data_IF_507595162879
#
_entry.id   IF_507595162879
#
_cell.length_a   1.000
_cell.length_b   1.000
_cell.length_c   1.000
_cell.angle_alpha   90.00
_cell.angle_beta   90.00
_cell.angle_gamma   90.00
#
_symmetry.space_group_name_H-M   'P 1'
#
loop_
_entity.id
_entity.type
_entity.pdbx_description
1 polymer ?
#
# COMPACT_ATOMS: atom_id res chain seq x y z
N UNK A 1 -10.79 -28.70 -7.81
CA UNK A 1 -10.65 -28.43 -6.04
C UNK A 1 -9.80 -27.27 -6.06
N UNK A 2 -9.77 -26.05 -5.05
CA UNK A 2 -9.38 -25.05 -4.60
C UNK A 2 -7.72 -25.67 -3.66
N UNK A 3 -7.43 -25.10 -4.60
CA UNK A 3 -5.56 -25.48 -4.13
C UNK A 3 -6.02 -25.09 -2.51
N UNK A 4 -5.23 -26.02 -1.36
CA UNK A 4 -5.73 -25.92 -0.34
C UNK A 4 -4.57 -24.53 0.18
N UNK A 5 -3.30 -24.67 -0.58
CA UNK A 5 -2.35 -23.49 -0.44
C UNK A 5 -3.16 -22.01 -0.53
N UNK A 6 -3.91 -21.51 -1.68
CA UNK A 6 -4.15 -20.74 -1.94
C UNK A 6 -5.73 -20.35 -1.81
N UNK A 7 -6.16 -19.99 -0.66
CA UNK A 7 -7.93 -19.75 -0.36
C UNK A 7 -7.91 -18.34 -0.70
N UNK A 8 -7.11 -17.58 -1.20
CA UNK A 8 -7.36 -15.99 -1.35
C UNK A 8 -7.36 -14.91 -0.23
N UNK A 9 -6.62 -14.10 -0.36
CA UNK A 9 -6.53 -12.96 0.55
C UNK A 9 -6.01 -11.61 -0.11
N UNK A 10 -4.15 -11.93 0.69
CA UNK A 10 -3.67 -10.55 0.09
C UNK A 10 -4.24 -9.41 0.93
N UNK A 11 -3.83 -8.28 0.94
CA UNK A 11 -4.43 -7.22 1.46
C UNK A 11 -6.04 -6.90 1.95
N UNK A 12 -6.76 -7.48 0.74
CA UNK A 12 -8.44 -7.28 1.18
C UNK A 12 -8.73 -8.32 2.34
N UNK A 13 -7.98 -9.45 3.21
CA UNK A 13 -7.96 -9.67 4.66
C UNK A 13 -7.60 -8.85 5.34
N UNK A 14 -7.05 -7.76 5.47
CA UNK A 14 -7.02 -6.91 6.25
C UNK A 14 -8.91 -6.57 7.21
N UNK A 15 -8.99 -6.22 8.26
CA UNK A 15 -10.14 -5.85 9.18
C UNK A 15 -10.12 -4.22 8.29
N UNK A 16 -11.43 -4.23 8.65
CA UNK A 16 -11.99 -2.41 7.49
C UNK A 16 -11.64 -1.70 9.12
N UNK A 17 -10.98 -0.70 7.94
CA UNK A 17 -10.60 0.47 9.15
C UNK A 17 -11.56 1.20 10.22
N UNK A 18 -12.98 1.10 9.73
CA UNK A 18 -13.85 1.74 11.14
C UNK A 18 -13.96 0.33 12.09
N UNK A 19 -13.59 -0.70 12.08
CA UNK A 19 -13.68 -1.89 13.64
C UNK A 19 -12.12 -1.50 13.98
N UNK A 20 -11.04 -1.12 13.05
CA UNK A 20 -9.82 -0.97 13.82
C UNK A 20 -9.34 0.21 14.56
N UNK A 21 -9.79 1.23 14.10
CA UNK A 21 -10.43 2.83 14.73
C UNK A 21 -11.42 2.16 16.36
N UNK A 22 -12.12 1.52 16.47
CA UNK A 22 -12.83 1.30 17.61
C UNK A 22 -12.20 0.35 18.88
N UNK A 23 -11.57 -0.28 18.49
CA UNK A 23 -10.46 -1.04 19.22
C UNK A 23 -9.52 -0.52 19.15
N UNK A 24 -8.42 0.62 18.38
CA UNK A 24 -6.97 1.42 18.77
C UNK A 24 -7.74 2.61 19.84
N UNK A 25 -8.58 3.16 19.87
CA UNK A 25 -9.56 3.43 21.07
C UNK A 25 -9.75 3.14 22.44
N UNK A 26 -9.31 2.10 22.19
CA UNK A 26 -9.84 1.58 24.01
C UNK A 26 -8.53 1.09 24.50
N UNK A 27 -7.39 1.21 24.05
CA UNK A 27 -5.27 1.39 24.34
C UNK A 27 -5.43 2.72 24.64
N UNK A 28 -5.03 2.57 26.25
CA UNK A 28 -4.29 3.26 26.53
C UNK A 28 -3.21 3.35 26.58
N UNK A 29 -3.03 5.05 25.66
CA UNK A 29 -1.82 5.65 25.20
C UNK A 29 -0.78 5.83 26.36
N UNK A 30 0.49 5.70 26.36
CA UNK A 30 1.42 5.69 27.08
C UNK A 30 2.12 7.37 26.26
N UNK A 31 2.51 8.44 26.83
CA UNK A 31 3.38 9.38 26.23
C UNK A 31 4.72 9.22 26.40
N UNK A 32 5.45 8.93 25.12
CA UNK A 32 6.75 9.31 25.03
C UNK A 32 7.28 10.22 24.24
N UNK A 33 8.24 10.98 24.64
CA UNK A 33 8.62 11.76 23.82
C UNK A 33 9.98 11.48 22.55
N UNK A 34 9.35 10.17 22.76
CA UNK A 34 10.40 9.91 21.66
C UNK A 34 9.73 8.98 20.78
N UNK A 35 8.50 8.73 21.72
CA UNK A 35 7.80 8.26 19.75
C UNK A 35 7.05 9.23 18.88
N UNK A 36 7.64 9.57 17.98
CA UNK A 36 7.84 10.26 16.61
C UNK A 36 6.46 10.43 16.20
N UNK A 37 6.51 9.09 15.59
CA UNK A 37 5.32 8.76 15.03
C UNK A 37 4.53 7.73 15.73
N UNK A 38 3.04 7.53 15.57
CA UNK A 38 2.52 6.06 16.48
C UNK A 38 1.16 5.87 16.08
N UNK A 39 0.38 5.17 16.19
CA UNK A 39 -0.73 4.76 15.45
C UNK A 39 -2.09 6.02 15.36
N UNK A 40 -1.61 6.85 15.77
CA UNK A 40 -2.96 8.32 16.03
C UNK A 40 -3.15 9.25 15.14
N UNK A 41 -2.72 8.51 13.77
CA UNK A 41 -2.78 9.52 12.81
C UNK A 41 -2.63 8.32 11.29
N UNK A 42 -2.93 7.15 11.49
CA UNK A 42 -2.84 6.10 10.93
C UNK A 42 -1.38 6.36 9.54
N UNK A 43 -0.88 6.35 10.25
CA UNK A 43 0.53 6.47 9.57
C UNK A 43 1.28 4.68 9.62
N UNK A 44 2.41 5.46 8.21
CA UNK A 44 2.25 3.37 7.92
C UNK A 44 3.24 2.39 8.67
N UNK A 45 3.89 3.63 9.43
CA UNK A 45 4.68 2.57 10.22
C UNK A 45 5.10 3.41 11.90
N UNK A 46 5.93 3.07 12.65
CA UNK A 46 5.77 3.72 13.99
C UNK A 46 7.70 4.08 13.69
N UNK A 47 7.80 5.26 14.45
CA UNK A 47 8.65 5.86 14.58
C UNK A 47 8.96 6.21 16.19
N UNK A 48 10.70 5.57 16.45
CA UNK A 48 11.11 5.93 17.42
C UNK A 48 12.41 6.60 17.94
N UNK A 49 12.62 7.55 18.15
CA UNK A 49 13.99 8.23 17.86
C UNK A 49 15.10 7.50 19.26
N UNK A 50 16.14 7.28 18.87
CA UNK A 50 17.28 6.58 19.89
C UNK A 50 18.01 7.95 19.99
N UNK A 51 18.34 8.82 19.12
CA UNK A 51 19.59 10.01 18.86
C UNK A 51 18.66 11.07 18.52
N UNK A 52 19.76 11.91 18.88
CA UNK A 52 19.07 13.47 17.96
C UNK A 52 19.31 13.48 15.93
N UNK A 53 19.76 12.35 16.16
CA UNK A 53 20.47 12.07 14.53
C UNK A 53 19.96 10.66 13.91
N UNK A 54 19.14 9.63 14.87
CA UNK A 54 18.69 7.90 14.35
C UNK A 54 17.71 7.93 14.85
N UNK A 55 16.75 7.88 14.17
CA UNK A 55 15.13 7.16 14.99
C UNK A 55 14.82 6.05 13.91
N UNK A 56 14.53 4.66 14.69
CA UNK A 56 14.08 3.65 14.01
C UNK A 56 12.72 3.34 13.79
N UNK A 57 12.26 2.86 11.91
CA UNK A 57 10.69 2.57 11.91
C UNK A 57 10.57 1.56 11.69
N UNK A 58 9.42 0.57 12.65
CA UNK A 58 9.26 -0.68 12.40
C UNK A 58 8.11 -0.59 12.04
N UNK A 59 7.85 -1.59 11.41
CA UNK A 59 6.23 -2.10 11.19
C UNK A 59 6.03 -3.63 11.21
N UNK A 60 5.01 -4.32 10.40
CA UNK A 60 4.76 -5.65 10.49
C UNK A 60 3.62 -6.02 9.38
N UNK A 61 3.33 -6.40 8.57
CA UNK A 61 2.54 -6.82 7.85
C UNK A 61 2.27 -8.67 7.17
N UNK A 62 1.66 -8.91 7.41
CA UNK A 62 1.12 -10.33 6.73
C UNK A 62 -0.10 -10.88 6.32
N UNK A 63 -0.28 -11.91 5.28
CA UNK A 63 -1.50 -11.80 4.94
C UNK A 63 -1.96 -13.41 4.14
N UNK A 64 -2.99 -13.86 3.82
CA UNK A 64 -2.85 -15.35 3.45
C UNK A 64 -2.83 -15.23 1.77
N UNK A 65 -2.08 -16.17 1.28
CA UNK A 65 -1.90 -16.02 -0.45
C UNK A 65 -3.06 -15.74 -0.97
N UNK A 66 -2.67 -15.02 -1.79
CA UNK A 66 -3.59 -14.53 -3.53
C UNK A 66 -3.22 -15.20 -4.25
N UNK A 67 -1.58 -15.42 -4.66
CA UNK A 67 -1.43 -16.41 -5.86
C UNK A 67 -1.20 -17.79 -5.57
N UNK A 68 -1.01 -18.59 -6.50
CA UNK A 68 -0.72 -20.07 -6.10
C UNK A 68 0.72 -20.56 -5.88
N UNK A 69 1.19 -19.64 -6.88
CA UNK A 69 3.10 -19.86 -7.15
C UNK A 69 3.52 -19.14 -5.19
N UNK A 70 3.67 -20.42 -4.77
CA UNK A 70 4.76 -19.73 -3.21
C UNK A 70 5.67 -19.14 -2.94
N UNK A 71 6.60 -19.02 -4.24
CA UNK A 71 8.06 -18.39 -4.45
C UNK A 71 7.28 -16.59 -4.67
N UNK A 72 6.76 -16.64 -5.91
CA UNK A 72 5.92 -15.97 -5.89
C UNK A 72 4.90 -15.04 -4.39
N UNK A 73 4.15 -15.74 -4.09
CA UNK A 73 3.55 -14.73 -2.83
C UNK A 73 4.57 -14.26 -2.01
N UNK A 74 5.51 -14.86 -1.75
CA UNK A 74 7.01 -14.63 -0.91
C UNK A 74 7.26 -13.30 -1.32
N UNK A 75 7.91 -13.25 -1.95
CA UNK A 75 7.83 -12.11 -3.00
C UNK A 75 6.89 -11.17 -2.80
N UNK A 76 5.68 -11.44 -3.15
CA UNK A 76 4.90 -10.40 -2.96
C UNK A 76 4.47 -9.35 -1.39
N UNK A 77 4.45 -10.67 -0.82
CA UNK A 77 3.82 -10.38 1.00
C UNK A 77 5.39 -9.63 2.04
N UNK A 78 6.74 -9.77 1.26
CA UNK A 78 7.88 -9.34 1.40
C UNK A 78 7.79 -7.96 0.78
N UNK A 79 7.73 -7.75 -0.33
CA UNK A 79 7.69 -5.97 -0.84
C UNK A 79 6.35 -4.78 -0.70
N UNK A 80 4.96 -5.59 0.07
CA UNK A 80 4.20 -5.34 0.82
C UNK A 80 4.78 -5.01 2.30
N UNK A 81 5.33 -5.56 3.04
CA UNK A 81 5.95 -5.25 4.38
C UNK A 81 6.85 -4.06 4.46
N UNK A 82 7.64 -4.56 3.21
CA UNK A 82 8.55 -3.52 3.42
C UNK A 82 8.48 -2.31 2.98
N UNK A 83 7.23 -2.07 2.66
CA UNK A 83 6.78 -0.52 1.68
C UNK A 83 6.75 0.79 2.71
N UNK A 84 6.33 0.17 4.01
CA UNK A 84 5.90 0.94 4.99
C UNK A 84 7.19 1.88 5.17
N UNK A 85 8.08 1.75 5.11
CA UNK A 85 9.68 1.81 5.74
C UNK A 85 9.89 2.85 4.51
N UNK A 86 9.34 2.96 3.24
CA UNK A 86 10.02 3.62 1.80
C UNK A 86 9.07 4.73 1.84
N UNK A 87 7.61 4.45 2.53
CA UNK A 87 6.60 5.57 2.45
C UNK A 87 6.53 6.48 3.88
N UNK A 88 7.56 6.49 4.74
CA UNK A 88 8.30 6.83 6.14
C UNK A 88 9.50 7.40 5.66
N UNK A 89 10.14 7.35 4.30
CA UNK A 89 11.10 8.00 3.82
C UNK A 89 12.23 6.88 4.70
N UNK A 90 12.02 6.19 5.40
CA UNK A 90 13.23 5.11 5.91
C UNK A 90 13.87 4.40 4.93
N UNK A 91 15.13 3.71 5.56
CA UNK A 91 15.51 2.80 4.78
C UNK A 91 15.74 1.21 5.60
N UNK A 92 15.45 0.53 4.80
CA UNK A 92 15.44 -0.70 5.37
C UNK A 92 16.84 -1.68 6.04
N UNK A 93 16.57 -2.17 7.39
CA UNK A 93 17.92 -3.03 7.63
C UNK A 93 17.63 -3.99 7.95
N UNK A 94 16.90 -4.80 8.59
CA UNK A 94 16.26 -6.11 8.69
C UNK A 94 15.16 -6.30 8.93
N UNK A 95 14.78 -7.66 8.41
CA UNK A 95 13.61 -8.54 8.91
C UNK A 95 13.28 -9.61 9.22
N UNK A 96 12.15 -9.64 9.51
CA UNK A 96 12.15 -10.96 10.54
C UNK A 96 10.54 -11.66 10.02
N UNK A 97 10.54 -13.07 9.40
CA UNK A 97 9.37 -13.54 8.70
C UNK A 97 8.27 -14.10 10.00
N UNK A 98 7.19 -13.75 9.65
CA UNK A 98 5.85 -13.95 10.27
C UNK A 98 5.47 -15.11 9.45
N UNK A 99 5.27 -16.41 10.06
CA UNK A 99 4.90 -17.30 9.42
C UNK A 99 3.27 -17.87 10.15
N UNK A 100 2.38 -18.36 9.51
CA UNK A 100 1.48 -19.60 10.06
C UNK A 100 1.41 -20.13 8.87
N UNK A 101 1.64 -21.88 9.13
CA UNK A 101 1.74 -22.87 8.06
C UNK A 101 1.42 -24.20 8.77
N UNK A 102 0.07 -24.65 8.20
CA UNK A 102 -0.48 -26.13 8.47
C UNK A 102 1.03 -27.26 8.33
N UNK A 103 0.95 -27.99 9.47
CA UNK A 103 2.22 -28.83 9.84
C UNK A 103 2.16 -30.01 9.00
N UNK A 104 0.90 -29.99 8.18
CA UNK A 104 0.51 -31.59 7.14
C UNK A 104 0.84 -30.81 5.84
N UNK A 105 1.08 -29.80 5.33
CA UNK A 105 1.14 -29.15 4.19
C UNK A 105 2.68 -29.56 4.21
N UNK A 106 3.41 -29.97 2.53
CA UNK A 106 4.41 -30.03 2.19
C UNK A 106 5.92 -28.75 2.88
N UNK A 107 6.92 -29.28 3.50
CA UNK A 107 7.72 -28.15 3.73
C UNK A 107 8.21 -27.37 3.17
N UNK A 108 8.15 -27.85 1.55
CA UNK A 108 9.33 -27.11 -0.03
C UNK A 108 8.38 -26.04 -0.08
N UNK A 109 6.43 -26.32 0.03
CA UNK A 109 6.37 -24.83 0.09
C UNK A 109 6.18 -23.36 1.09
N UNK A 110 6.39 -23.98 2.21
CA UNK A 110 7.09 -23.19 3.31
C UNK A 110 8.49 -22.22 2.72
N UNK A 111 9.65 -23.67 2.05
CA UNK A 111 10.66 -23.26 1.46
C UNK A 111 10.73 -22.25 0.71
N UNK A 112 9.56 -22.33 -0.59
CA UNK A 112 9.62 -21.64 -1.45
C UNK A 112 9.26 -20.01 -1.50
N UNK A 113 8.32 -19.70 -0.37
CA UNK A 113 7.45 -18.37 0.12
C UNK A 113 8.94 -17.84 1.17
N UNK A 114 9.95 -18.35 2.10
CA UNK A 114 10.48 -17.76 2.37
C UNK A 114 11.95 -17.47 1.26
N UNK A 115 12.45 -17.98 0.85
CA UNK A 115 12.95 -17.49 -0.35
C UNK A 115 12.53 -16.67 -1.13
N UNK A 116 11.03 -16.37 -1.71
CA UNK A 116 10.73 -15.33 -2.24
C UNK A 116 10.59 -13.99 -1.55
N UNK A 117 10.51 -14.26 -0.19
CA UNK A 117 10.95 -13.41 0.70
C UNK A 117 11.82 -12.63 0.61
N UNK A 118 13.11 -13.73 0.64
CA UNK A 118 14.47 -13.00 1.06
C UNK A 118 15.23 -12.48 -0.16
N UNK A 119 14.46 -12.68 -1.32
CA UNK A 119 14.83 -12.15 -2.54
C UNK A 119 14.88 -10.73 -2.53
N UNK A 120 13.66 -10.14 -1.76
CA UNK A 120 12.90 -9.28 -1.61
C UNK A 120 13.82 -8.36 -0.82
N UNK A 121 13.91 -8.77 0.90
CA UNK A 121 14.55 -8.06 1.72
C UNK A 121 15.72 -7.87 1.00
N UNK A 122 16.62 -9.03 0.52
CA UNK A 122 18.10 -8.67 -0.28
C UNK A 122 18.12 -7.58 -1.18
N UNK A 123 17.31 -6.96 -2.61
CA UNK A 123 16.70 -6.30 -2.68
C UNK A 123 16.53 -4.93 -2.86
N UNK A 124 15.76 -4.79 -1.37
CA UNK A 124 15.82 -3.69 -0.03
C UNK A 124 17.45 -3.33 0.14
N UNK A 125 18.25 -4.47 -0.01
CA UNK A 125 19.31 -3.74 0.74
C UNK A 125 19.05 -3.92 2.70
N UNK A 126 18.30 -5.06 2.91
CA UNK A 126 17.90 -5.05 4.24
C UNK A 126 18.81 -7.00 4.45
N UNK A 127 18.67 -7.22 5.39
CA UNK A 127 18.87 -8.61 6.06
C UNK A 127 17.97 -9.22 6.82
N UNK A 128 17.68 -10.77 6.23
CA UNK A 128 16.74 -11.26 6.89
C UNK A 128 16.87 -12.36 8.01
N UNK A 129 16.62 -11.50 9.30
CA UNK A 129 17.74 -11.96 10.57
C UNK A 129 16.87 -12.97 11.15
N UNK A 130 15.99 -13.89 10.49
CA UNK A 130 15.04 -15.12 11.26
C UNK A 130 13.56 -14.68 11.53
N UNK A 131 12.71 -15.01 12.84
CA UNK A 131 11.66 -14.93 12.50
C UNK A 131 10.62 -15.89 13.41
N UNK A 132 8.98 -15.83 13.42
CA UNK A 132 8.57 -17.09 14.22
C UNK A 132 7.89 -17.56 13.00
N UNK A 133 7.51 -19.02 13.67
CA UNK A 133 6.24 -19.60 12.93
C UNK A 133 5.33 -20.31 14.06
N UNK A 134 4.28 -20.58 13.91
CA UNK A 134 2.98 -21.36 14.25
C UNK A 134 2.66 -22.42 12.97
N UNK A 135 2.04 -23.10 13.88
CA UNK A 135 1.30 -23.99 13.24
C UNK A 135 -0.32 -23.58 12.93
N UNK A 136 -1.10 -23.22 12.17
CA UNK A 136 -2.24 -23.09 11.52
C UNK A 136 -3.05 -23.48 10.98
N UNK A 137 -4.30 -23.79 10.74
CA UNK A 137 -5.10 -24.04 9.52
C UNK A 137 -4.93 -23.55 8.27
N UNK A 138 -4.42 -22.34 8.30
CA UNK A 138 -4.06 -21.23 6.90
C UNK A 138 -2.77 -20.82 7.23
N UNK A 139 -2.02 -20.92 5.81
CA UNK A 139 -0.77 -20.62 5.42
C UNK A 139 -1.24 -18.97 5.61
N UNK A 140 -0.37 -18.19 6.57
CA UNK A 140 -0.51 -16.52 6.50
C UNK A 140 1.43 -16.50 6.43
N UNK A 141 1.66 -15.18 5.71
CA UNK A 141 2.87 -14.76 5.61
C UNK A 141 2.94 -13.27 5.39
N UNK A 142 4.11 -12.70 5.94
CA UNK A 142 5.00 -11.56 6.27
C UNK A 142 5.65 -10.95 6.79
N UNK A 143 6.07 -10.40 7.28
CA UNK A 143 7.84 -9.58 7.85
C UNK A 143 7.16 -8.45 8.79
N UNK A 144 8.17 -8.62 9.94
CA UNK A 144 8.18 -7.89 10.91
C UNK A 144 9.34 -6.96 10.46
N UNK A 145 9.28 -5.43 10.06
CA UNK A 145 10.71 -5.10 9.03
C UNK A 145 11.24 -3.52 10.11
N UNK A 146 12.30 -3.77 10.63
CA UNK A 146 12.88 -2.73 10.91
C UNK A 146 13.78 -1.80 10.19
N UNK A 147 13.40 -0.23 9.65
CA UNK A 147 14.38 0.50 9.34
C UNK A 147 15.03 1.71 10.07
N UNK A 148 15.83 2.42 9.56
CA UNK A 148 16.24 3.64 10.12
C UNK A 148 15.74 5.06 9.25
N UNK A 149 15.94 6.00 9.94
CA UNK A 149 15.85 7.19 9.38
C UNK A 149 16.12 8.50 10.21
N UNK A 150 16.74 9.65 9.52
CA UNK A 150 17.29 10.95 10.47
C UNK A 150 15.70 11.17 10.85
N UNK A 151 15.43 11.49 12.16
CA UNK A 151 14.44 12.36 12.76
C UNK A 151 13.66 13.84 11.87
N UNK A 152 14.57 14.38 11.25
CA UNK A 152 13.70 15.44 10.86
C UNK A 152 13.63 15.23 9.52
N UNK A 153 13.57 14.07 8.94
CA UNK A 153 13.20 13.35 7.74
C UNK A 153 12.20 12.28 7.10
N UNK A 154 11.48 12.46 8.53
CA UNK A 154 10.29 11.40 8.29
C UNK A 154 9.45 12.25 7.69
N UNK A 155 8.75 11.40 6.41
CA UNK A 155 7.55 11.48 5.88
C UNK A 155 6.18 10.99 6.54
N UNK A 156 5.45 11.66 6.93
CA UNK A 156 4.16 11.82 7.56
C UNK A 156 3.58 11.81 6.53
N UNK A 157 1.98 10.70 6.90
CA UNK A 157 0.79 10.92 5.73
C UNK A 157 -0.13 12.36 6.17
N UNK A 158 0.34 12.97 6.65
CA UNK A 158 -1.17 14.06 6.97
C UNK A 158 -0.57 15.07 6.93
N UNK A 159 0.73 15.90 6.21
CA UNK A 159 1.57 17.10 6.16
C UNK A 159 1.14 17.51 4.62
N UNK A 160 -0.17 17.22 3.86
CA UNK A 160 -0.05 18.10 2.95
C UNK A 160 -0.26 19.46 2.81
N UNK A 161 -0.63 20.04 1.94
CA UNK A 161 -0.30 21.74 1.83
C UNK A 161 -1.43 21.77 0.57
N UNK A 162 -1.97 22.55 0.95
CA UNK A 162 -3.15 23.16 -0.18
C UNK A 162 -2.32 23.59 -1.57
N UNK A 163 -2.55 23.13 -2.67
CA UNK A 163 -1.91 23.58 -4.12
C UNK A 163 -0.54 22.61 -4.13
N UNK A 164 -0.45 21.59 -3.27
CA UNK A 164 0.57 20.34 -3.68
C UNK A 164 -0.41 19.48 -4.84
N UNK A 165 0.65 19.18 -5.61
CA UNK A 165 -0.03 17.85 -6.55
C UNK A 165 -0.02 16.42 -5.68
N UNK A 166 -0.72 15.80 -6.24
CA UNK A 166 -0.97 13.85 -5.71
C UNK A 166 -0.02 13.48 -6.87
N UNK A 167 0.80 12.74 -6.61
CA UNK A 167 1.30 11.91 -7.26
C UNK A 167 1.55 10.28 -7.02
N UNK A 168 1.22 9.65 -7.70
CA UNK A 168 0.86 7.81 -7.46
C UNK A 168 1.68 7.24 -8.57
N UNK A 169 2.33 6.21 -8.24
CA UNK A 169 3.87 5.99 -8.29
C UNK A 169 3.82 4.58 -8.87
N UNK A 170 2.28 3.41 -8.91
CA UNK A 170 2.27 2.35 -9.17
C UNK A 170 1.02 2.05 -9.74
N UNK A 171 -0.02 1.73 -11.11
CA UNK A 171 -1.10 1.20 -11.50
C UNK A 171 -1.79 0.71 -10.08
N UNK A 172 -3.36 1.12 -10.54
CA UNK A 172 -4.70 1.17 -9.27
C UNK A 172 -4.93 -0.39 -10.41
N UNK A 173 -5.65 -1.41 -9.56
CA UNK A 173 -6.83 -2.14 -9.90
C UNK A 173 -6.31 -4.08 -9.67
N UNK A 174 -5.32 -4.14 -8.59
CA UNK A 174 -4.68 -5.23 -8.19
C UNK A 174 -5.66 -6.31 -7.72
N UNK A 175 -6.47 -5.73 -6.96
CA UNK A 175 -7.49 -6.52 -6.01
C UNK A 175 -8.78 -6.78 -7.48
N UNK A 176 -8.95 -6.19 -8.15
CA UNK A 176 -10.02 -6.19 -9.06
C UNK A 176 -9.12 -7.38 -9.99
N UNK A 177 -8.05 -7.70 -10.56
CA UNK A 177 -7.59 -8.50 -11.49
C UNK A 177 -7.45 -10.01 -10.69
N UNK A 178 -6.90 -9.59 -9.26
CA UNK A 178 -7.09 -10.71 -8.10
C UNK A 178 -8.30 -11.72 -8.19
N UNK A 179 -8.93 -10.82 -8.31
CA UNK A 179 -10.85 -11.27 -8.19
C UNK A 179 -10.83 -12.17 -9.49
N UNK A 180 -10.52 -11.56 -10.82
CA UNK A 180 -10.81 -12.03 -11.61
C UNK A 180 -10.07 -13.41 -12.48
N UNK A 181 -9.03 -13.37 -11.49
CA UNK A 181 -7.79 -14.72 -11.61
C UNK A 181 -8.50 -15.72 -10.55
N UNK A 182 -9.09 -15.37 -9.44
CA UNK A 182 -9.94 -16.32 -8.25
C UNK A 182 -10.78 -17.35 -9.43
N UNK A 183 -11.64 -16.18 -10.26
CA UNK A 183 -12.70 -16.61 -10.94
C UNK A 183 -12.04 -17.41 -12.58
N UNK A 184 -10.82 -17.19 -12.71
CA UNK A 184 -10.47 -17.81 -14.13
C UNK A 184 -11.05 -17.49 -14.98
N UNK A 185 -10.94 -16.26 -15.20
CA UNK A 185 -11.45 -14.92 -16.27
C UNK A 185 -10.43 -14.25 -16.61
N UNK A 186 -8.97 -14.00 -15.63
CA UNK A 186 -8.44 -12.86 -16.13
C UNK A 186 -7.04 -13.32 -17.08
N UNK A 187 -6.95 -12.14 -18.03
CA UNK A 187 -5.55 -12.75 -19.14
C UNK A 187 -4.70 -12.66 -18.36
N UNK A 188 -3.54 -13.03 -19.20
CA UNK A 188 -2.46 -13.12 -19.03
C UNK A 188 -1.58 -11.75 -18.47
N UNK A 189 -1.36 -11.35 -19.80
CA UNK A 189 -0.85 -9.88 -19.88
C UNK A 189 -1.75 -8.65 -18.29
N UNK A 190 -3.10 -9.25 -18.23
CA UNK A 190 -3.58 -8.30 -16.71
C UNK A 190 -3.02 -8.79 -15.49
N UNK A 191 -3.13 -10.29 -15.33
CA UNK A 191 -2.08 -10.66 -14.34
C UNK A 191 -0.79 -10.73 -14.17
N UNK A 192 -0.03 -10.49 -15.29
CA UNK A 192 1.59 -10.07 -15.18
C UNK A 192 1.54 -8.45 -14.94
N UNK A 193 0.76 -7.57 -15.40
CA UNK A 193 0.73 -6.54 -15.23
C UNK A 193 0.71 -6.01 -13.23
N UNK A 194 -0.43 -6.65 -12.68
CA UNK A 194 -0.31 -7.18 -11.25
C UNK A 194 0.67 -7.80 -10.55
N UNK A 195 1.08 -8.52 -11.24
CA UNK A 195 1.91 -9.22 -10.30
C UNK A 195 3.30 -8.38 -10.83
N UNK A 196 3.81 -7.51 -11.97
CA UNK A 196 4.80 -6.81 -11.86
C UNK A 196 4.61 -5.22 -10.89
N UNK A 197 3.49 -4.84 -10.59
CA UNK A 197 3.04 -3.71 -9.53
C UNK A 197 3.09 -4.33 -8.25
N UNK A 198 2.94 -6.20 -8.25
CA UNK A 198 2.83 -6.00 -6.43
C UNK A 198 4.36 -6.48 -6.18
N UNK A 199 5.08 -6.76 -7.11
CA UNK A 199 6.44 -7.22 -6.78
C UNK A 199 8.23 -6.08 -6.71
N UNK A 200 7.08 -5.11 -7.62
CA UNK A 200 8.38 -4.06 -7.75
C UNK A 200 8.46 -3.43 -6.12
N UNK A 201 9.71 -3.30 -5.93
CA UNK A 201 9.90 -2.46 -4.44
C UNK A 201 9.52 -0.35 -4.79
N UNK A 202 8.56 -0.11 -3.75
CA UNK A 202 8.38 0.89 -3.35
C UNK A 202 9.86 1.82 -3.29
N UNK A 203 10.94 1.10 -3.04
CA UNK A 203 12.20 1.80 -2.76
C UNK A 203 12.57 2.53 -3.90
N UNK A 204 12.64 2.49 -5.02
CA UNK A 204 13.52 3.32 -6.59
C UNK A 204 12.79 4.53 -6.65
N UNK A 205 11.45 4.54 -6.32
CA UNK A 205 10.44 5.52 -6.18
C UNK A 205 11.15 6.42 -4.96
N UNK A 206 10.76 5.94 -3.94
CA UNK A 206 11.12 6.59 -2.52
C UNK A 206 12.80 7.43 -2.19
N UNK A 207 13.73 6.41 -3.02
CA UNK A 207 15.00 7.03 -3.60
C UNK A 207 15.08 8.34 -4.78
N UNK A 208 13.87 8.45 -5.28
CA UNK A 208 13.88 9.96 -6.02
C UNK A 208 13.59 11.09 -4.96
N UNK A 209 12.01 10.70 -4.74
CA UNK A 209 11.95 11.24 -3.64
C UNK A 209 12.76 12.28 -2.44
N UNK A 210 13.33 11.15 -2.44
CA UNK A 210 14.57 12.04 -1.00
C UNK A 210 15.09 13.28 -1.61
N UNK A 211 15.34 13.91 -3.34
CA UNK A 211 15.67 14.79 -3.99
C UNK A 211 14.75 16.11 -3.83
N UNK A 212 13.53 15.82 -3.51
CA UNK A 212 12.43 16.89 -3.60
C UNK A 212 12.08 17.34 -1.97
N UNK A 213 10.91 18.12 -2.37
CA UNK A 213 10.29 18.99 -0.82
C UNK A 213 8.67 18.01 -0.57
N UNK A 214 9.09 16.49 -0.87
CA UNK A 214 7.68 15.90 -0.14
C UNK A 214 6.78 16.59 0.95
N UNK A 215 5.84 16.77 0.94
CA UNK A 215 5.26 17.22 1.68
C UNK A 215 4.51 16.30 3.10
N UNK A 216 3.98 15.58 2.31
CA UNK A 216 3.24 13.61 2.62
C UNK A 216 3.19 12.63 1.94
N UNK A 217 3.50 11.41 2.27
CA UNK A 217 3.61 10.38 1.71
C UNK A 217 3.31 9.27 2.30
N UNK A 218 2.10 8.05 1.67
CA UNK A 218 1.71 7.05 2.14
C UNK A 218 1.53 6.31 1.10
N UNK A 219 1.78 4.89 1.48
CA UNK A 219 1.63 3.61 0.15
C UNK A 219 -0.24 3.22 -0.17
N UNK A 220 -0.43 2.99 -0.91
CA UNK A 220 -1.83 2.46 -1.09
C UNK A 220 -2.07 0.99 -1.25
N UNK A 221 -2.38 0.63 -0.17
CA UNK A 221 -2.77 -0.83 0.33
C UNK A 221 -4.12 -0.99 0.48
N UNK A 222 -4.67 -2.18 1.80
CA UNK A 222 -6.36 -2.87 1.13
C UNK A 222 -7.13 -1.52 1.37
N UNK A 223 -6.66 -0.21 2.13
CA UNK A 223 -7.92 0.71 2.38
C UNK A 223 -8.40 1.32 0.85
N UNK A 224 -7.33 1.17 -0.27
CA UNK A 224 -7.42 1.74 -1.70
C UNK A 224 -6.97 3.10 -1.98
N UNK A 225 -7.15 3.60 -3.16
CA UNK A 225 -6.55 5.35 -3.29
C UNK A 225 -7.29 6.29 -2.22
N UNK A 226 -8.97 6.59 -2.35
CA UNK A 226 -9.43 7.13 -1.94
C UNK A 226 -9.54 7.44 -0.52
N UNK A 227 -9.64 6.21 0.31
CA UNK A 227 -8.98 6.36 1.60
C UNK A 227 -8.04 6.88 2.42
N UNK A 228 -6.71 6.09 1.63
CA UNK A 228 -5.68 6.81 2.07
C UNK A 228 -5.45 8.51 1.52
N UNK A 229 -5.73 8.66 0.36
CA UNK A 229 -6.11 9.95 0.30
C UNK A 229 -7.06 11.05 1.27
N UNK A 230 -8.08 10.61 1.41
CA UNK A 230 -8.50 10.77 2.78
C UNK A 230 -8.33 11.18 3.85
N UNK A 231 -7.53 10.07 4.60
CA UNK A 231 -6.19 10.31 5.64
C UNK A 231 -5.16 11.16 5.26
N UNK A 232 -4.56 11.58 4.30
CA UNK A 232 -3.70 12.71 3.79
C UNK A 232 -4.23 13.96 3.87
N UNK A 233 -5.28 13.85 3.73
CA UNK A 233 -6.28 15.31 3.94
C UNK A 233 -6.69 15.69 5.55
N UNK A 234 -6.19 14.78 6.25
CA UNK A 234 -6.93 15.24 7.31
C UNK A 234 -8.44 15.35 7.28
N UNK A 235 -8.19 16.57 8.22
CA UNK A 235 -9.67 18.12 8.53
C UNK A 235 -9.58 18.81 7.86
N UNK A 236 -8.65 19.27 7.17
CA UNK A 236 -8.25 20.66 6.69
C UNK A 236 -8.19 21.16 5.07
N UNK A 237 -8.00 19.70 4.75
CA UNK A 237 -8.42 19.73 3.17
C UNK A 237 -8.93 19.15 2.38
N UNK A 238 -9.11 19.56 1.38
CA UNK A 238 -10.36 18.85 0.34
C UNK A 238 -8.93 18.42 -1.02
N UNK A 239 -9.41 17.52 -1.99
CA UNK A 239 -8.47 17.03 -3.20
C UNK A 239 -9.76 17.16 -4.64
N UNK A 240 -8.81 17.13 -5.48
CA UNK A 240 -9.32 16.96 -7.12
C UNK A 240 -8.92 15.81 -7.63
N UNK A 241 -9.18 14.68 -8.13
CA UNK A 241 -8.58 13.75 -8.34
C UNK A 241 -9.35 13.69 -9.92
N UNK A 242 -7.99 13.26 -11.04
CA UNK A 242 -8.50 13.49 -12.59
C UNK A 242 -8.42 12.28 -12.80
N UNK A 243 -9.45 11.60 -13.08
CA UNK A 243 -9.59 10.37 -13.66
C UNK A 243 -9.04 9.65 -14.65
N UNK A 244 -8.60 11.02 -15.84
CA UNK A 244 -7.82 10.74 -17.29
C UNK A 244 -6.23 10.23 -16.66
N UNK A 245 -5.49 10.70 -15.21
CA UNK A 245 -4.37 10.82 -14.98
C UNK A 245 -3.78 9.50 -14.11
N UNK A 246 -5.02 9.13 -14.05
CA UNK A 246 -4.72 7.79 -13.26
C UNK A 246 -4.02 6.34 -13.75
N UNK A 247 -3.05 6.15 -13.20
CA UNK A 247 -2.19 5.00 -13.65
C UNK A 247 -3.10 3.64 -13.60
N UNK A 248 -3.98 2.96 -14.30
CA UNK A 248 -4.48 1.80 -13.66
C UNK A 248 -4.36 0.66 -14.63
N UNK A 249 -4.95 -0.96 -14.16
CA UNK A 249 -4.48 -2.08 -15.41
C UNK A 249 -5.95 -1.95 -16.22
N UNK A 250 -5.84 -1.83 -17.66
CA UNK A 250 -7.03 -0.67 -18.12
C UNK A 250 -7.76 -2.08 -18.26
N UNK A 251 -7.86 -3.57 -18.47
CA UNK A 251 -8.81 -4.74 -18.11
C UNK A 251 -9.49 -4.78 -17.04
N UNK A 252 -8.84 -3.66 -15.99
CA UNK A 252 -10.12 -3.33 -15.10
C UNK A 252 -11.28 -3.18 -15.45
N UNK A 253 -11.76 -2.37 -16.38
CA UNK A 253 -12.79 -1.92 -16.89
C UNK A 253 -13.49 -2.97 -17.41
N UNK A 254 -13.37 -3.81 -18.24
CA UNK A 254 -14.27 -4.81 -18.41
C UNK A 254 -14.39 -6.18 -17.26
N UNK A 255 -13.67 -6.14 -16.46
CA UNK A 255 -13.68 -6.97 -15.10
C UNK A 255 -14.81 -6.56 -14.30
N UNK A 256 -14.77 -5.18 -13.85
CA UNK A 256 -15.57 -4.33 -13.26
C UNK A 256 -17.43 -4.49 -13.85
N UNK A 257 -17.10 -4.24 -15.03
CA UNK A 257 -18.54 -4.63 -16.24
C UNK A 257 -18.94 -6.34 -15.34
N UNK A 258 -18.29 -6.89 -15.96
CA UNK A 258 -18.71 -8.51 -15.54
C UNK A 258 -18.65 -8.27 -13.92
N UNK A 259 -18.89 -7.38 -13.03
CA UNK A 259 -18.53 -7.40 -11.71
C UNK A 259 -17.94 -8.43 -10.74
N UNK A 260 -16.76 -8.71 -11.34
CA UNK A 260 -15.12 -9.18 -10.66
C UNK A 260 -14.41 -7.89 -9.93
N UNK A 261 -15.92 -7.51 -8.83
CA UNK A 261 -15.14 -6.35 -7.77
C UNK A 261 -15.30 -6.98 -6.68
N UNK A 262 -14.50 -5.89 -5.43
CA UNK A 262 -13.95 -6.83 -4.41
C UNK A 262 -14.40 -6.18 -2.58
N UNK A 263 -15.18 -7.29 -2.72
CA UNK A 263 -15.53 -7.10 -1.17
C UNK A 263 -14.93 -5.80 0.18
N UNK A 264 -13.68 -5.73 -0.35
CA UNK A 264 -12.93 -5.33 0.51
C UNK A 264 -13.02 -3.70 0.05
N UNK A 265 -13.09 -3.59 -1.11
CA UNK A 265 -13.32 -2.06 -2.00
C UNK A 265 -15.33 -1.71 -1.13
N UNK A 266 -15.68 -2.18 -1.13
CA UNK A 266 -17.07 -1.76 -1.05
C UNK A 266 -16.99 -1.40 0.63
N UNK A 267 -16.20 -2.36 0.99
CA UNK A 267 -16.19 -2.05 2.98
C UNK A 267 -15.31 -0.34 2.43
N UNK A 268 -13.98 -0.15 1.66
CA UNK A 268 -13.90 1.42 1.58
C UNK A 268 -14.71 2.36 1.19
N UNK A 269 -15.72 2.05 0.29
CA UNK A 269 -16.83 2.79 -0.45
C UNK A 269 -17.66 3.09 1.03
N UNK A 270 -17.82 2.36 1.54
CA UNK A 270 -18.44 2.55 2.56
C UNK A 270 -18.50 2.95 4.20
N UNK A 271 -16.70 3.68 4.11
CA UNK A 271 -16.12 3.90 5.16
C UNK A 271 -16.35 5.69 4.53
N UNK A 272 -15.58 5.68 3.49
CA UNK A 272 -15.29 7.18 3.16
C UNK A 272 -16.20 7.72 1.79
N UNK A 273 -16.85 6.98 1.38
CA UNK A 273 -17.49 7.18 -0.02
C UNK A 273 -18.55 8.49 0.56
N UNK A 274 -18.78 8.84 1.43
CA UNK A 274 -20.11 10.14 1.72
C UNK A 274 -19.43 11.22 2.01
N UNK A 275 -17.96 11.14 1.42
CA UNK A 275 -17.10 12.50 1.78
C UNK A 275 -16.33 12.32 0.43
N UNK A 276 -16.77 11.79 -0.94
CA UNK A 276 -16.19 11.70 -2.15
C UNK A 276 -17.52 12.26 -2.86
N UNK A 277 -17.57 13.39 -3.73
CA UNK A 277 -18.22 13.74 -4.80
C UNK A 277 -17.51 13.13 -6.44
N UNK A 278 -18.29 12.27 -7.13
CA UNK A 278 -18.06 11.91 -8.58
C UNK A 278 -18.51 13.15 -9.17
N UNK A 279 -17.70 13.54 -10.49
CA UNK A 279 -18.75 14.37 -11.49
C UNK A 279 -17.99 13.64 -12.88
N UNK A 280 -18.72 12.99 -13.62
CA UNK A 280 -18.96 12.24 -14.91
C UNK A 280 -18.03 11.30 -14.94
N UNK A 281 -17.69 10.28 -14.18
CA UNK A 281 -17.02 9.15 -13.57
C UNK A 281 -17.69 7.83 -13.70
N UNK A 282 -17.17 7.18 -14.61
CA UNK A 282 -17.85 5.82 -14.69
C UNK A 282 -18.10 4.86 -14.07
N UNK A 283 -19.03 4.03 -13.82
CA UNK A 283 -18.68 3.06 -12.03
C UNK A 283 -17.29 2.34 -12.29
N UNK A 284 -17.09 1.79 -13.26
CA UNK A 284 -15.90 1.13 -13.05
C UNK A 284 -14.37 2.02 -12.79
N UNK A 285 -14.57 2.99 -13.18
CA UNK A 285 -13.64 3.94 -12.56
C UNK A 285 -13.47 4.12 -11.02
N UNK A 286 -14.97 4.27 -10.80
CA UNK A 286 -15.38 4.21 -9.30
C UNK A 286 -14.78 3.36 -8.37
N UNK A 287 -14.84 2.58 -8.65
CA UNK A 287 -14.68 0.58 -8.12
C UNK A 287 -13.15 0.33 -8.51
N UNK A 288 -12.53 1.03 -9.07
CA UNK A 288 -11.48 0.76 -9.30
C UNK A 288 -10.35 2.21 -7.86
N UNK A 289 -11.07 2.99 -7.96
CA UNK A 289 -10.65 3.86 -7.11
C UNK A 289 -10.87 3.20 -5.54
N UNK A 290 -11.68 2.11 -5.10
CA UNK A 290 -11.97 2.00 -4.06
C UNK A 290 -11.08 0.37 -3.68
N UNK A 291 -10.52 0.02 -4.90
CA UNK A 291 -10.02 -1.18 -5.12
C UNK A 291 -8.34 -1.33 -4.03
N UNK A 292 -8.95 -2.09 -3.20
CA UNK A 292 -7.55 -2.81 -2.57
C UNK A 292 -6.68 -2.91 -3.22
N UNK A 293 -5.38 -2.68 -2.66
CA UNK A 293 -4.53 -2.61 -3.69
C UNK A 293 -3.19 -3.57 -2.52
N UNK A 294 -2.47 -4.53 -3.17
CA UNK A 294 -1.47 -5.60 -2.38
C UNK A 294 -0.17 -4.36 -2.89
N UNK A 295 0.79 -4.03 -2.29
CA UNK A 295 1.64 -3.75 -2.53
C UNK A 295 1.43 -2.37 -3.71
N UNK A 296 0.95 -1.93 -3.20
CA UNK A 296 0.52 -0.41 -4.47
C UNK A 296 1.51 0.30 -4.18
N UNK A 297 1.10 2.02 -5.09
CA UNK A 297 1.88 2.78 -5.34
C UNK A 297 2.15 3.88 -3.98
N UNK A 298 3.36 4.39 -3.96
CA UNK A 298 3.39 5.50 -2.99
C UNK A 298 2.67 6.47 -3.63
N UNK A 299 1.43 7.10 -3.00
CA UNK A 299 1.16 8.40 -3.00
C UNK A 299 1.66 9.34 -2.13
N UNK A 300 2.00 10.34 -3.16
CA UNK A 300 2.97 11.59 -2.59
C UNK A 300 2.44 13.18 -2.50
N UNK A 301 2.04 13.99 -1.65
CA UNK A 301 1.53 15.19 -1.81
C UNK A 301 2.96 16.28 -2.30
N UNK A 302 3.17 17.01 -3.62
CA UNK A 302 4.37 17.19 -3.33
C UNK A 302 4.41 19.17 -4.34
N UNK A 303 5.31 19.59 -3.85
CA UNK A 303 4.96 20.91 -4.45
C UNK A 303 5.16 21.01 -5.90
N UNK A 304 3.84 21.79 -6.61
CA UNK A 304 3.64 22.17 -7.65
C UNK A 304 5.07 22.21 -9.07
N UNK A 305 5.92 22.94 -8.25
CA UNK A 305 7.06 23.86 -9.26
C UNK A 305 8.35 22.32 -9.17
N UNK A 306 7.95 21.12 -8.47
CA UNK A 306 8.40 20.35 -8.80
C UNK A 306 8.26 18.99 -9.13
N UNK A 307 7.18 18.68 -9.09
CA UNK A 307 5.90 17.73 -9.68
C UNK A 307 6.45 17.18 -11.01
N UNK A 308 6.39 17.62 -11.98
CA UNK A 308 6.48 17.14 -13.14
C UNK A 308 7.83 16.53 -13.52
N UNK A 309 8.99 17.15 -12.79
CA UNK A 309 10.45 16.90 -12.52
C UNK A 309 10.75 15.27 -11.87
N UNK A 310 9.87 15.35 -10.37
CA UNK A 310 9.45 14.28 -10.17
C UNK A 310 8.87 13.05 -10.85
N UNK A 311 7.83 13.62 -11.43
CA UNK A 311 7.06 12.19 -12.77
C UNK A 311 8.10 11.72 -13.82
N UNK A 312 9.04 12.60 -14.40
CA UNK A 312 9.91 12.39 -14.86
C UNK A 312 11.36 11.69 -14.79
N UNK A 313 11.73 11.61 -13.17
CA UNK A 313 12.22 10.54 -13.20
C UNK A 313 11.78 9.11 -12.50
N UNK A 314 10.68 9.12 -12.26
CA UNK A 314 9.96 7.76 -11.90
C UNK A 314 9.70 7.33 -13.27
N UNK A 315 9.31 8.14 -14.56
CA UNK A 315 9.14 7.40 -15.14
C UNK A 315 9.72 6.80 -15.85
N UNK A 316 11.12 7.16 -15.75
CA UNK A 316 12.37 7.01 -16.14
C UNK A 316 12.80 5.27 -15.63
N UNK A 317 11.99 4.55 -14.23
CA UNK A 317 12.56 3.63 -13.99
C UNK A 317 11.14 2.70 -14.45
N UNK A 318 10.74 2.95 -15.69
CA UNK A 318 9.91 2.11 -16.50
C UNK A 318 8.29 1.96 -15.52
N UNK A 319 7.77 2.85 -14.57
CA UNK A 319 6.65 2.65 -13.91
C UNK A 319 5.96 3.26 -14.40
N UNK A 320 4.09 2.84 -14.10
CA UNK A 320 3.02 3.21 -14.66
C UNK A 320 2.72 4.06 -13.69
N UNK A 321 2.61 5.42 -13.83
CA UNK A 321 2.40 6.82 -12.46
C UNK A 321 1.79 7.83 -13.58
N UNK A 322 1.60 8.43 -12.34
CA UNK A 322 1.20 9.83 -12.96
C UNK A 322 0.74 11.00 -11.89
N UNK A 323 0.67 12.17 -12.28
CA UNK A 323 -0.05 13.06 -11.35
C UNK A 323 -1.46 13.02 -11.37
N UNK A 324 -2.22 12.87 -10.48
CA UNK A 324 -3.42 12.08 -10.11
C UNK A 324 -4.76 13.57 -9.69
N UNK A 325 -3.73 14.55 -9.48
CA UNK A 325 -4.64 15.39 -8.41
C UNK A 325 -3.95 16.31 -8.25
N UNK A 326 -4.87 17.24 -6.83
CA UNK A 326 -4.16 18.39 -5.99
C UNK A 326 -5.02 18.25 -5.40
N UNK A 327 -4.22 18.58 -4.14
CA UNK A 327 -5.08 19.27 -2.32
C UNK A 327 -5.52 20.81 -2.93
N UNK A 328 -6.74 21.22 -2.17
CA UNK A 328 -6.96 21.78 -1.97
C UNK A 328 -7.25 22.68 -1.08
N UNK A 329 -7.89 24.21 -0.78
CA UNK A 329 -8.37 24.27 0.21
C UNK A 329 -9.73 24.01 0.87
N UNK A 330 -10.44 23.62 2.05
CA UNK A 330 -11.28 22.58 2.59
C UNK A 330 -12.52 22.73 1.84
N UNK A 331 -13.14 22.27 1.34
CA UNK A 331 -14.54 21.94 0.58
C UNK A 331 -15.64 21.19 1.45
N UNK A 332 -17.27 21.20 1.19
CA UNK A 332 -17.92 20.15 1.41
C UNK A 332 -18.37 18.91 1.49
N UNK A 333 -16.95 18.38 0.39
CA UNK A 333 -16.49 17.01 0.26
C UNK A 333 -15.30 17.11 0.38
N UNK A 334 -14.79 15.96 1.08
CA UNK A 334 -13.23 15.77 1.26
C UNK A 334 -12.33 15.62 -0.31
N UNK A 335 -13.13 14.81 -1.09
CA UNK A 335 -12.28 13.82 -2.50
C UNK A 335 -13.59 14.47 -3.52
N UNK A 336 -12.87 15.29 -4.55
CA UNK A 336 -13.54 15.40 -6.31
C UNK A 336 -12.95 14.52 -6.86
N UNK A 337 -13.98 13.82 -7.70
CA UNK A 337 -13.26 13.15 -8.35
C UNK A 337 -13.92 13.69 -10.07
N UNK A 338 -13.01 13.69 -11.02
CA UNK A 338 -13.57 14.68 -11.78
C UNK A 338 -12.63 14.20 -13.10
N UNK A 339 -13.21 14.27 -14.59
CA UNK A 339 -13.16 13.49 -16.09
C UNK A 339 -11.71 14.32 -16.21
#
# INVERSE_FOLDING_TARGET
>A
MMNEFCKGGGCTAKLGPGILDKVLKMIPKKADPKLLVGFDHSDDAAVYQLTDELAVVQTLDFFPPMVEDPYLFGKIAATNALSDIYAMGGEVKTALNIVCFPESMDANILGQILLGGNEKVTEAGGVLAGGHSINDVDVKYGLSVMGTIHPKRILENNHCKEGDLLLLTKPLGVGIVMTASRMKAVSEEAFDQAVESMTTLNKYAAEIFKKYGIHACTDITGFGLLVHLGEMLGENYSAEVWTSQIPYIRACEDYVEEFYITAAGQRNRNHIGAQVAFENCSFAMEEILFDPQTSGGLLVAIPENEAKKALKEIEALGLDCGIIGRVTEKKEKKIYVLK
#
